data_IF_206354472282
#
_entry.id   IF_206354472282
#
_cell.length_a   1.000
_cell.length_b   1.000
_cell.length_c   1.000
_cell.angle_alpha   90.00
_cell.angle_beta   90.00
_cell.angle_gamma   90.00
#
_symmetry.space_group_name_H-M   'P 1'
#
loop_
_entity.id
_entity.type
_entity.pdbx_description
1 polymer ?
#
# COMPACT_ATOMS: atom_id res chain seq x y z
N UNK A 1 -3.34 9.04 -1.37
CA UNK A 1 -4.68 8.63 -0.95
C UNK A 1 -5.45 8.68 -1.99
N UNK A 2 -6.60 8.20 -2.70
CA UNK A 2 -7.53 8.13 -3.58
C UNK A 2 -8.37 8.88 -2.96
N UNK A 3 -8.84 10.19 -3.56
CA UNK A 3 -10.00 11.09 -2.88
C UNK A 3 -10.99 10.72 -2.55
N UNK A 4 -11.74 9.49 -3.62
CA UNK A 4 -12.61 9.15 -2.91
C UNK A 4 -12.66 8.43 -1.69
N UNK A 5 -11.95 7.64 -1.64
CA UNK A 5 -11.65 6.89 -0.41
C UNK A 5 -11.01 7.49 0.96
N UNK A 6 -10.44 9.06 1.07
CA UNK A 6 -10.72 9.90 1.90
C UNK A 6 -11.71 10.52 2.52
N UNK A 7 -12.82 10.44 1.38
CA UNK A 7 -14.09 10.66 1.59
C UNK A 7 -14.92 10.08 1.70
N UNK A 8 -14.91 8.68 1.50
CA UNK A 8 -15.39 7.65 2.42
C UNK A 8 -15.67 7.67 3.90
N UNK A 9 -13.99 7.88 4.32
CA UNK A 9 -12.93 7.59 5.68
C UNK A 9 -13.74 8.57 6.74
N UNK A 10 -13.76 9.81 5.78
CA UNK A 10 -14.77 11.14 6.37
C UNK A 10 -15.96 11.30 6.74
N UNK A 11 -16.55 10.73 5.85
CA UNK A 11 -18.21 10.50 5.84
C UNK A 11 -19.01 9.85 6.85
N UNK A 12 -19.76 11.13 7.73
CA UNK A 12 -20.59 10.39 9.06
C UNK A 12 -20.90 8.91 8.75
N UNK A 13 -21.81 8.85 7.73
CA UNK A 13 -22.67 7.82 7.35
C UNK A 13 -21.51 6.53 7.16
N UNK A 14 -20.50 6.66 7.27
CA UNK A 14 -20.02 5.32 7.45
C UNK A 14 -18.71 5.46 8.02
N UNK A 15 -18.62 6.49 8.83
CA UNK A 15 -17.61 6.51 10.59
C UNK A 15 -18.76 5.69 11.22
N UNK A 16 -20.32 6.01 11.35
CA UNK A 16 -21.54 4.70 11.85
C UNK A 16 -21.20 3.73 11.65
N UNK A 17 -21.22 3.30 10.56
CA UNK A 17 -21.17 2.21 10.17
C UNK A 17 -19.94 1.40 10.11
N UNK A 18 -18.66 2.17 10.59
CA UNK A 18 -17.69 1.00 10.96
C UNK A 18 -18.22 0.83 12.81
N UNK A 19 -18.32 2.11 13.35
CA UNK A 19 -18.82 2.32 14.73
C UNK A 19 -20.17 0.78 15.15
N UNK A 20 -21.20 0.68 14.05
CA UNK A 20 -21.68 -0.66 14.20
C UNK A 20 -21.11 -2.08 13.95
N UNK A 21 -19.90 -1.80 12.86
CA UNK A 21 -19.11 -3.11 12.53
C UNK A 21 -18.39 -3.53 13.51
N UNK A 22 -18.01 -2.45 14.48
CA UNK A 22 -16.93 -2.67 15.59
C UNK A 22 -17.80 -3.44 16.79
N UNK A 23 -18.61 -2.90 16.85
CA UNK A 23 -19.90 -3.15 17.81
C UNK A 23 -20.24 -4.78 17.85
N UNK A 24 -20.46 -5.07 16.29
CA UNK A 24 -21.25 -6.34 15.76
C UNK A 24 -20.09 -7.15 15.86
N UNK A 25 -18.86 -7.17 15.51
CA UNK A 25 -17.42 -7.35 15.82
C UNK A 25 -17.47 -8.35 17.33
N UNK A 26 -17.39 -7.56 18.12
CA UNK A 26 -16.95 -7.46 19.56
C UNK A 26 -18.45 -8.77 19.77
N UNK A 27 -19.50 -8.40 19.75
CA UNK A 27 -20.24 -9.73 20.17
C UNK A 27 -20.79 -10.65 19.25
N UNK A 28 -20.02 -11.10 18.22
CA UNK A 28 -19.44 -12.28 17.79
C UNK A 28 -18.42 -12.94 18.45
N UNK A 29 -17.57 -11.90 18.74
CA UNK A 29 -16.42 -12.82 19.60
C UNK A 29 -16.86 -12.98 20.84
N UNK A 30 -17.98 -12.68 21.67
CA UNK A 30 -18.50 -12.84 22.87
C UNK A 30 -19.08 -14.45 22.56
N UNK A 31 -19.99 -14.30 21.90
CA UNK A 31 -21.00 -15.45 21.02
C UNK A 31 -19.22 -17.15 21.22
N UNK A 32 -18.60 -16.47 20.10
CA UNK A 32 -17.83 -17.08 20.18
C UNK A 32 -17.11 -18.50 21.49
N UNK A 33 -17.17 -17.37 22.60
CA UNK A 33 -16.32 -17.47 23.57
C UNK A 33 -17.74 -18.57 24.57
N UNK A 34 -18.61 -18.72 24.20
CA UNK A 34 -19.47 -19.90 24.61
C UNK A 34 -19.91 -21.00 23.43
N UNK A 35 -18.95 -21.25 22.64
CA UNK A 35 -19.19 -22.55 21.94
C UNK A 35 -18.75 -23.79 22.39
N UNK A 36 -18.78 -24.58 22.42
CA UNK A 36 -18.44 -26.07 22.25
C UNK A 36 -17.13 -26.43 22.15
N UNK A 37 -16.41 -25.80 21.69
CA UNK A 37 -15.01 -25.93 20.39
C UNK A 37 -14.10 -25.21 21.54
N UNK A 38 -13.17 -25.66 22.62
CA UNK A 38 -12.14 -25.34 22.82
C UNK A 38 -11.30 -24.16 22.20
N UNK A 39 -10.84 -24.54 20.97
CA UNK A 39 -10.11 -23.41 20.20
C UNK A 39 -11.17 -22.30 19.75
N UNK A 40 -12.55 -22.95 19.40
CA UNK A 40 -12.80 -21.34 18.82
C UNK A 40 -13.61 -20.36 20.58
N UNK A 41 -13.41 -20.67 21.42
CA UNK A 41 -13.68 -20.45 22.74
C UNK A 41 -12.67 -19.58 23.16
N UNK A 42 -11.09 -20.56 23.06
CA UNK A 42 -9.74 -19.42 23.55
C UNK A 42 -9.73 -18.61 22.50
N UNK A 43 -10.32 -18.41 21.29
CA UNK A 43 -10.07 -17.70 20.17
C UNK A 43 -11.32 -16.65 20.30
N UNK A 44 -12.12 -16.73 20.84
CA UNK A 44 -13.30 -15.69 21.21
C UNK A 44 -12.97 -14.84 22.46
N UNK A 45 -12.53 -15.79 23.19
CA UNK A 45 -11.91 -14.50 24.47
C UNK A 45 -10.93 -13.26 23.89
N UNK A 46 -9.67 -13.97 23.11
CA UNK A 46 -8.96 -12.84 22.34
C UNK A 46 -9.62 -11.95 21.64
N UNK A 47 -10.57 -12.56 20.43
CA UNK A 47 -11.24 -11.72 19.98
C UNK A 47 -11.73 -10.85 20.09
N UNK A 48 -12.73 -11.01 21.52
CA UNK A 48 -13.32 -9.53 22.49
C UNK A 48 -12.09 -8.64 22.92
N UNK A 49 -11.25 -9.00 23.22
CA UNK A 49 -10.07 -8.33 23.71
C UNK A 49 -9.74 -7.37 22.10
N UNK A 50 -9.39 -8.08 21.67
CA UNK A 50 -9.08 -7.00 20.17
C UNK A 50 -9.98 -6.11 19.68
N UNK A 51 -11.49 -6.45 19.64
CA UNK A 51 -12.48 -6.06 19.27
C UNK A 51 -12.71 -4.72 20.37
N UNK A 52 -12.85 -4.86 21.59
CA UNK A 52 -12.58 -3.54 22.71
C UNK A 52 -11.79 -2.39 22.42
N UNK A 53 -9.97 -2.96 22.17
CA UNK A 53 -9.16 -2.38 21.81
C UNK A 53 -9.61 -1.18 20.60
N UNK A 54 -10.30 -1.91 19.46
CA UNK A 54 -10.24 -1.27 18.31
C UNK A 54 -11.87 -0.55 18.46
N UNK A 55 -12.20 -0.41 19.24
CA UNK A 55 -13.35 0.05 19.80
C UNK A 55 -12.58 1.22 20.42
N UNK A 56 -11.72 1.49 21.04
CA UNK A 56 -11.51 2.61 22.02
C UNK A 56 -10.79 3.15 21.13
N UNK A 57 -9.80 2.74 19.92
CA UNK A 57 -8.81 3.37 19.25
C UNK A 57 -9.73 4.02 17.32
N UNK A 58 -10.77 3.59 17.76
CA UNK A 58 -11.72 4.42 16.61
C UNK A 58 -12.46 5.59 17.43
N UNK A 59 -12.68 5.25 18.70
CA UNK A 59 -13.19 6.54 19.54
C UNK A 59 -12.61 7.65 19.85
N UNK A 60 -11.22 7.03 20.00
CA UNK A 60 -10.10 8.38 20.46
C UNK A 60 -9.65 8.80 18.71
N UNK A 61 -9.21 8.60 18.03
CA UNK A 61 -8.26 8.79 17.05
C UNK A 61 -9.43 9.26 15.84
N UNK A 62 -10.50 7.91 15.13
CA UNK A 62 -11.04 8.15 13.80
C UNK A 62 -12.22 8.35 13.62
N UNK A 63 -12.61 8.49 15.23
CA UNK A 63 -14.21 9.49 15.38
C UNK A 63 -14.76 10.22 14.43
N UNK A 64 -14.14 11.05 14.37
CA UNK A 64 -13.64 12.35 13.24
C UNK A 64 -13.67 12.04 11.81
N UNK A 65 -12.99 11.00 11.86
CA UNK A 65 -12.53 10.81 9.83
C UNK A 65 -11.42 10.21 9.90
N UNK A 66 -10.26 10.39 9.02
CA UNK A 66 -9.01 9.85 9.05
C UNK A 66 -8.52 11.23 8.62
N UNK A 67 -8.67 12.22 7.80
CA UNK A 67 -8.44 13.22 7.43
C UNK A 67 -7.57 14.36 8.63
N UNK A 68 -7.99 14.29 9.58
CA UNK A 68 -7.48 14.91 11.02
C UNK A 68 -6.70 14.15 11.23
N UNK A 69 -6.68 12.61 11.39
CA UNK A 69 -5.13 12.49 11.74
C UNK A 69 -4.05 12.01 10.71
N UNK A 70 -4.28 11.79 9.18
CA UNK A 70 -3.37 12.37 8.13
C UNK A 70 -2.99 13.42 8.58
N UNK A 71 -3.58 14.19 8.50
CA UNK A 71 -3.25 15.89 8.68
C UNK A 71 -2.24 15.80 9.55
N UNK A 72 -2.61 15.45 11.02
CA UNK A 72 -1.30 15.57 12.18
C UNK A 72 0.01 14.69 11.74
N UNK A 73 -0.07 13.85 10.91
CA UNK A 73 1.42 12.92 10.62
C UNK A 73 2.08 13.77 9.57
N UNK A 74 1.61 14.64 8.81
CA UNK A 74 1.71 15.25 7.10
C UNK A 74 1.99 16.82 8.05
N UNK A 75 1.61 17.15 9.12
CA UNK A 75 2.57 18.67 9.71
C UNK A 75 3.26 18.26 10.58
N UNK A 76 3.39 16.71 10.91
CA UNK A 76 4.74 16.34 11.73
C UNK A 76 5.77 16.02 11.02
N UNK A 77 5.66 15.84 9.75
CA UNK A 77 6.66 15.42 8.97
C UNK A 77 7.06 13.81 8.25
N UNK A 78 6.18 13.48 9.62
CA UNK A 78 5.87 11.73 9.78
C UNK A 78 5.79 11.41 8.33
N UNK A 79 5.19 11.59 7.63
CA UNK A 79 4.45 10.73 6.09
C UNK A 79 4.75 12.03 5.10
N UNK A 80 4.66 12.19 4.01
CA UNK A 80 4.80 12.53 2.69
C UNK A 80 3.51 12.24 2.24
N UNK A 81 2.73 12.96 1.96
CA UNK A 81 1.16 12.92 1.15
C UNK A 81 1.38 13.26 -0.30
N UNK A 82 1.40 11.49 -1.05
CA UNK A 82 1.12 11.55 -2.48
C UNK A 82 0.11 11.56 -2.78
N UNK A 83 -0.38 12.67 -3.84
CA UNK A 83 -1.80 13.19 -4.11
C UNK A 83 -2.19 11.73 -4.81
N UNK A 84 -3.20 12.09 -6.30
CA UNK A 84 -3.82 11.40 -6.70
C UNK A 84 -4.30 11.69 -7.83
N UNK A 85 -5.26 11.54 -8.96
CA UNK A 85 -6.40 11.99 -9.50
C UNK A 85 -7.47 11.33 -8.86
N UNK A 86 -8.29 12.01 -8.85
CA UNK A 86 -9.97 12.44 -8.59
C UNK A 86 -10.49 10.60 -7.91
N UNK A 87 -10.49 9.94 -8.89
CA UNK A 87 -11.40 8.98 -8.93
C UNK A 87 -10.39 7.75 -9.08
N UNK A 88 -9.37 7.20 -8.65
CA UNK A 88 -8.21 5.99 -9.47
C UNK A 88 -8.60 5.74 -10.54
N UNK A 89 -8.46 6.43 -11.87
CA UNK A 89 -8.77 6.15 -12.91
C UNK A 89 -7.34 5.15 -13.50
N UNK A 90 -7.57 4.37 -14.30
CA UNK A 90 -6.49 3.78 -15.35
C UNK A 90 -5.69 5.13 -16.20
N UNK A 91 -5.10 5.80 -15.81
CA UNK A 91 -4.72 7.29 -16.84
C UNK A 91 -4.93 7.12 -17.92
N UNK A 92 -3.92 6.18 -18.53
CA UNK A 92 -3.61 6.20 -20.36
C UNK A 92 -4.62 6.00 -20.93
N UNK A 93 -6.04 5.08 -20.30
CA UNK A 93 -6.95 4.86 -21.07
C UNK A 93 -8.01 6.36 -21.41
N UNK A 94 -7.54 7.46 -20.14
CA UNK A 94 -8.38 8.50 -20.27
C UNK A 94 -8.29 9.76 -21.50
N UNK A 95 -9.36 9.58 -21.84
CA UNK A 95 -9.18 11.34 -22.73
C UNK A 95 -8.46 12.17 -23.02
N UNK A 96 -7.49 12.89 -22.71
CA UNK A 96 -5.91 14.11 -22.63
C UNK A 96 -7.07 15.03 -21.06
N UNK A 97 -8.42 15.46 -21.32
CA UNK A 97 -9.04 16.47 -21.04
C UNK A 97 -9.80 15.95 -19.43
N UNK A 98 -9.91 14.82 -19.68
CA UNK A 98 -10.54 13.92 -18.37
C UNK A 98 -9.39 13.86 -17.95
N UNK A 99 -8.38 13.33 -17.87
CA UNK A 99 -6.90 12.97 -17.37
C UNK A 99 -6.31 13.80 -16.47
N UNK A 100 -6.08 15.39 -17.46
CA UNK A 100 -6.30 16.53 -16.82
C UNK A 100 -6.99 17.32 -15.66
N UNK A 101 -8.15 16.96 -15.94
CA UNK A 101 -9.76 17.22 -14.97
C UNK A 101 -9.27 16.28 -13.53
N UNK A 102 -9.74 14.80 -13.77
CA UNK A 102 -8.88 14.12 -13.12
C UNK A 102 -8.18 14.51 -11.93
N UNK A 103 -6.91 14.76 -12.40
CA UNK A 103 -5.39 15.23 -11.65
C UNK A 103 -5.57 16.46 -11.06
N UNK A 104 -6.49 17.36 -11.64
CA UNK A 104 -6.23 18.54 -11.06
C UNK A 104 -7.49 18.67 -9.68
N UNK A 105 -8.20 17.93 -10.01
CA UNK A 105 -9.85 17.74 -8.69
C UNK A 105 -9.29 17.22 -8.04
N UNK A 106 -8.58 15.85 -8.00
CA UNK A 106 -7.29 14.92 -7.22
C UNK A 106 -6.53 15.69 -6.08
N UNK A 107 -6.08 16.75 -6.88
CA UNK A 107 -4.90 18.09 -5.97
C UNK A 107 -5.53 18.60 -5.64
N UNK A 108 -6.60 19.13 -5.95
CA UNK A 108 -7.74 20.34 -5.30
C UNK A 108 -8.32 19.78 -4.00
N UNK A 109 -9.03 18.27 -3.97
CA UNK A 109 -9.79 18.23 -3.17
C UNK A 109 -8.61 17.84 -1.89
N UNK A 110 -7.07 17.13 -1.75
CA UNK A 110 -6.01 16.77 -1.46
C UNK A 110 -5.67 18.06 -0.05
N UNK A 111 -5.74 19.33 -1.05
CA UNK A 111 -5.05 20.94 -0.29
C UNK A 111 -6.42 20.99 0.45
N UNK A 112 -7.70 20.91 0.05
CA UNK A 112 -8.97 21.13 0.98
C UNK A 112 -9.10 20.24 2.34
N UNK A 113 -8.58 19.23 1.97
CA UNK A 113 -9.03 18.42 3.04
C UNK A 113 -7.38 18.06 3.83
N UNK A 114 -6.42 18.12 3.45
CA UNK A 114 -4.84 18.13 4.34
C UNK A 114 -4.57 19.14 4.22
N UNK A 115 -4.99 20.37 3.93
CA UNK A 115 -4.22 22.29 3.83
C UNK A 115 -2.90 21.76 3.48
N UNK A 116 -2.54 20.56 2.43
CA UNK A 116 -1.46 20.77 2.10
C UNK A 116 -1.61 20.18 0.31
N UNK A 117 -0.47 20.80 -0.57
CA UNK A 117 -0.84 20.44 -1.40
C UNK A 117 0.68 19.70 -1.88
N UNK A 118 0.28 18.44 -2.80
CA UNK A 118 1.06 17.01 -2.57
C UNK A 118 2.09 17.62 -3.83
N UNK A 119 3.63 17.09 -3.69
CA UNK A 119 4.49 17.48 -4.76
C UNK A 119 4.73 16.18 -5.23
N UNK A 120 4.18 15.11 -5.09
CA UNK A 120 4.28 13.78 -5.65
C UNK A 120 2.87 13.21 -5.97
N UNK A 121 2.47 12.45 -6.97
CA UNK A 121 1.47 11.59 -6.83
C UNK A 121 1.59 9.94 -6.88
N UNK A 122 0.84 9.30 -6.09
CA UNK A 122 0.66 7.91 -6.70
C UNK A 122 -0.29 8.04 -8.13
N UNK A 123 0.01 7.55 -9.31
CA UNK A 123 -0.16 7.09 -10.32
C UNK A 123 -0.75 6.03 -10.38
N UNK A 124 -2.15 5.39 -10.63
CA UNK A 124 -2.94 4.70 -10.36
C UNK A 124 -2.38 3.68 -11.30
N UNK A 125 -2.21 2.18 -10.50
CA UNK A 125 -2.01 0.79 -11.07
C UNK A 125 -0.23 1.31 -11.59
N UNK A 126 0.38 2.64 -10.97
CA UNK A 126 1.53 2.85 -11.77
C UNK A 126 1.50 2.65 -13.19
N UNK A 127 0.38 3.55 -13.40
CA UNK A 127 0.08 3.11 -15.00
C UNK A 127 0.56 4.46 -15.48
N UNK A 128 1.64 4.74 -16.62
CA UNK A 128 2.29 5.39 -17.44
C UNK A 128 2.18 5.28 -19.19
N UNK A 129 1.92 6.56 -19.72
CA UNK A 129 1.83 6.54 -21.22
C UNK A 129 2.86 7.83 -21.48
N UNK A 130 3.65 7.76 -22.58
CA UNK A 130 4.53 9.12 -22.76
C UNK A 130 3.61 10.02 -23.37
N UNK A 131 4.38 11.50 -22.52
CA UNK A 131 3.40 12.75 -22.58
C UNK A 131 2.43 12.85 -21.37
N UNK A 132 2.57 11.80 -20.72
CA UNK A 132 1.76 12.29 -19.19
C UNK A 132 2.38 13.04 -18.55
N UNK A 133 4.16 13.13 -18.23
CA UNK A 133 4.49 13.78 -17.24
C UNK A 133 4.36 15.45 -17.90
N UNK A 134 4.14 15.54 -18.87
CA UNK A 134 3.73 16.76 -19.61
C UNK A 134 2.56 17.81 -18.67
N UNK A 135 1.40 17.15 -18.26
CA UNK A 135 0.38 17.22 -17.96
C UNK A 135 0.38 16.91 -16.01
N UNK A 136 1.73 16.15 -15.53
CA UNK A 136 1.90 16.28 -14.00
C UNK A 136 2.58 17.06 -14.15
N UNK A 137 3.55 18.00 -14.47
CA UNK A 137 4.69 19.22 -14.81
C UNK A 137 3.48 20.67 -14.45
N UNK A 138 2.65 20.29 -15.66
CA UNK A 138 1.86 21.81 -15.66
C UNK A 138 0.76 21.65 -13.95
N UNK A 139 0.40 20.49 -13.96
CA UNK A 139 -0.25 20.37 -12.10
C UNK A 139 0.60 20.77 -10.85
N UNK A 140 1.31 21.10 -11.43
CA UNK A 140 2.74 20.97 -10.09
C UNK A 140 3.19 19.97 -9.64
N UNK A 141 3.45 18.61 -10.46
CA UNK A 141 3.43 17.33 -9.66
C UNK A 141 4.79 17.02 -10.01
N UNK A 142 5.95 16.99 -8.63
CA UNK A 142 7.59 17.06 -9.05
C UNK A 142 8.26 15.59 -9.18
N UNK A 143 6.98 14.64 -8.82
CA UNK A 143 7.42 13.32 -9.03
C UNK A 143 6.08 12.40 -8.85
N UNK A 144 6.73 11.14 -9.15
CA UNK A 144 5.71 9.94 -8.91
C UNK A 144 6.46 8.76 -9.42
N UNK A 145 5.37 7.80 -9.10
CA UNK A 145 5.58 6.23 -9.14
C UNK A 145 5.38 5.32 -10.42
N UNK A 146 6.39 4.37 -11.15
CA UNK A 146 6.31 3.62 -11.72
C UNK A 146 6.58 2.22 -11.34
N UNK A 147 6.39 0.78 -11.72
CA UNK A 147 6.75 0.05 -11.72
C UNK A 147 8.14 -0.58 -12.11
N UNK A 148 9.29 -0.76 -11.40
CA UNK A 148 10.64 -1.29 -11.71
C UNK A 148 11.07 -1.83 -13.04
N UNK A 149 10.12 -2.62 -13.84
CA UNK A 149 10.16 -2.98 -15.02
C UNK A 149 10.14 -1.95 -15.71
N UNK A 150 9.45 -0.49 -15.82
CA UNK A 150 9.41 0.43 -16.23
C UNK A 150 10.75 1.30 -16.58
N UNK A 151 11.76 0.87 -15.75
CA UNK A 151 12.96 1.57 -15.52
C UNK A 151 14.00 0.71 -15.93
N UNK A 152 13.85 -0.54 -16.91
CA UNK A 152 14.54 -1.65 -16.80
C UNK A 152 14.98 -2.34 -15.81
N UNK A 153 14.25 -2.47 -14.15
CA UNK A 153 15.40 -2.78 -13.37
C UNK A 153 15.79 -1.64 -12.61
N UNK A 154 16.20 -0.98 -13.10
CA UNK A 154 17.17 0.12 -12.68
C UNK A 154 16.74 1.32 -11.44
N UNK A 155 16.08 1.16 -10.57
CA UNK A 155 15.63 1.47 -9.42
C UNK A 155 15.93 1.83 -8.55
N UNK A 156 17.71 2.43 -8.88
CA UNK A 156 18.37 2.71 -7.54
C UNK A 156 18.66 4.38 -7.39
N UNK A 157 17.88 4.91 -8.21
CA UNK A 157 17.95 6.77 -8.22
C UNK A 157 16.45 6.95 -9.18
N UNK A 158 15.83 7.92 -8.40
CA UNK A 158 14.62 8.71 -9.43
C UNK A 158 15.25 9.24 -10.31
N UNK A 159 14.53 8.91 -11.65
CA UNK A 159 14.44 9.45 -13.13
C UNK A 159 14.14 10.69 -13.65
N UNK A 160 14.54 11.89 -13.87
CA UNK A 160 13.83 12.26 -14.74
C UNK A 160 13.09 12.10 -16.01
N UNK A 161 11.84 11.93 -16.51
CA UNK A 161 11.27 12.20 -17.55
C UNK A 161 10.90 13.05 -17.97
N UNK A 162 10.54 12.84 -19.63
CA UNK A 162 10.59 14.05 -20.73
C UNK A 162 11.80 14.56 -21.02
N UNK A 163 11.68 15.20 -22.81
CA UNK A 163 12.76 15.38 -23.31
C UNK A 163 12.77 17.24 -23.55
N UNK A 164 12.06 17.85 -22.66
CA UNK A 164 12.17 19.50 -22.65
C UNK A 164 13.24 20.11 -22.01
N UNK A 165 14.00 20.68 -22.83
CA UNK A 165 15.28 21.41 -22.33
C UNK A 165 14.59 23.01 -21.20
N UNK A 166 13.85 23.05 -20.91
CA UNK A 166 13.30 23.78 -20.16
C UNK A 166 12.40 23.52 -18.49
N UNK A 167 13.08 23.21 -18.14
CA UNK A 167 13.41 23.20 -16.28
C UNK A 167 12.35 22.54 -15.68
N UNK A 168 11.40 21.84 -16.31
CA UNK A 168 9.94 20.66 -15.17
C UNK A 168 10.32 19.43 -15.51
N UNK A 169 11.50 18.75 -14.97
CA UNK A 169 11.49 17.42 -15.38
C UNK A 169 10.79 16.62 -13.96
N UNK A 170 9.97 16.06 -14.21
CA UNK A 170 8.75 15.21 -13.36
C UNK A 170 9.91 13.87 -13.01
N UNK A 171 10.31 13.44 -11.96
CA UNK A 171 11.15 12.50 -11.38
C UNK A 171 10.00 10.80 -11.40
N UNK A 172 10.77 10.05 -12.02
CA UNK A 172 10.07 8.74 -11.44
C UNK A 172 10.75 7.80 -10.97
N UNK A 173 10.51 7.36 -9.91
CA UNK A 173 10.66 6.47 -9.04
C UNK A 173 10.08 5.15 -9.06
N UNK A 174 11.27 4.17 -9.18
CA UNK A 174 10.65 3.05 -9.35
C UNK A 174 10.39 2.22 -7.92
N UNK A 175 9.49 0.91 -8.14
CA UNK A 175 9.17 0.08 -6.94
C UNK A 175 10.18 -0.88 -7.22
N UNK A 176 10.88 -1.14 -6.55
CA UNK A 176 12.04 -2.25 -6.50
C UNK A 176 11.26 -3.81 -6.64
N UNK A 177 11.14 -4.28 -6.97
CA UNK A 177 10.68 -5.69 -7.12
C UNK A 177 11.05 -6.96 -6.36
N UNK A 178 12.63 -6.40 -5.96
CA UNK A 178 13.13 -7.87 -4.92
C UNK A 178 12.39 -7.60 -3.53
N UNK A 179 12.49 -6.36 -3.24
CA UNK A 179 12.20 -5.86 -2.16
C UNK A 179 10.62 -6.44 -1.67
N UNK A 180 9.79 -5.82 -2.65
CA UNK A 180 8.29 -5.83 -3.05
C UNK A 180 7.72 -7.03 -2.93
N UNK A 181 8.27 -7.78 -3.41
CA UNK A 181 7.76 -9.43 -3.60
C UNK A 181 8.00 -10.01 -2.43
N UNK A 182 8.73 -9.91 -1.43
CA UNK A 182 8.88 -10.58 -0.24
C UNK A 182 7.32 -10.08 0.56
N UNK A 183 6.95 -9.21 0.23
CA UNK A 183 5.25 -8.79 0.81
C UNK A 183 4.53 -9.01 -0.33
N UNK A 184 4.34 -9.36 -1.47
CA UNK A 184 3.61 -9.05 -2.48
C UNK A 184 3.64 -10.03 -3.65
N UNK A 185 4.18 -11.25 -3.32
CA UNK A 185 4.16 -12.33 -4.30
C UNK A 185 2.99 -13.43 -3.75
N UNK A 186 2.32 -13.85 -4.95
CA UNK A 186 1.30 -14.72 -5.07
C UNK A 186 1.84 -16.08 -4.70
N UNK A 187 2.99 -16.28 -4.81
CA UNK A 187 3.92 -17.70 -4.60
C UNK A 187 5.11 -17.81 -3.00
N UNK A 188 5.34 -16.56 -3.23
CA UNK A 188 5.86 -16.81 -2.02
C UNK A 188 6.43 -15.37 -0.83
N UNK A 189 5.33 -14.30 -1.04
CA UNK A 189 4.74 -13.31 -0.10
C UNK A 189 4.28 -13.73 1.09
N UNK A 190 4.85 -12.60 2.39
CA UNK A 190 5.11 -13.13 3.57
C UNK A 190 3.17 -13.41 4.15
N UNK A 191 2.71 -12.95 3.42
CA UNK A 191 0.99 -12.78 4.34
C UNK A 191 0.35 -14.21 4.09
N UNK A 192 0.84 -15.17 2.83
CA UNK A 192 0.38 -16.69 2.74
C UNK A 192 1.27 -17.51 3.76
N UNK A 193 2.15 -17.21 4.61
CA UNK A 193 2.65 -18.00 5.82
C UNK A 193 2.43 -18.66 6.49
N UNK A 194 2.14 -20.35 6.51
CA UNK A 194 1.49 -21.19 7.44
C UNK A 194 0.77 -20.57 8.34
N UNK A 195 1.58 -19.98 9.45
CA UNK A 195 1.39 -19.74 10.82
C UNK A 195 0.38 -18.05 10.33
N UNK A 196 0.29 -17.35 9.63
CA UNK A 196 -0.34 -15.97 9.81
C UNK A 196 -1.86 -16.34 10.07
N UNK A 197 -2.99 -15.43 10.54
CA UNK A 197 -3.97 -16.04 10.16
C UNK A 197 -4.57 -15.78 9.02
N UNK A 198 -5.64 -16.92 8.48
CA UNK A 198 -6.42 -17.51 7.09
C UNK A 198 -7.14 -15.87 7.05
N UNK A 199 -6.91 -15.62 5.66
CA UNK A 199 -7.80 -14.22 4.97
C UNK A 199 -9.72 -15.09 4.53
N UNK A 200 -9.54 -16.40 3.76
CA UNK A 200 -10.80 -16.69 3.63
C UNK A 200 -11.82 -17.82 4.08
N UNK A 201 -10.93 -18.63 5.18
CA UNK A 201 -12.05 -19.28 6.16
C UNK A 201 -12.70 -18.64 7.40
N UNK A 202 -13.86 -18.86 7.29
CA UNK A 202 -15.02 -18.13 8.00
C UNK A 202 -15.27 -19.67 9.07
N UNK A 203 -15.53 -19.03 10.79
CA UNK A 203 -16.55 -20.03 11.40
C UNK A 203 -18.30 -19.45 10.61
N UNK A 204 -18.57 -20.38 10.38
CA UNK A 204 -19.48 -19.96 9.72
C UNK A 204 -21.02 -19.42 10.72
N UNK A 205 -20.77 -19.78 12.04
CA UNK A 205 -22.01 -19.56 12.73
C UNK A 205 -21.55 -18.13 13.44
N UNK A 206 -20.30 -17.86 14.05
CA UNK A 206 -19.68 -16.48 14.45
C UNK A 206 -19.23 -15.69 13.07
N UNK A 207 -19.19 -15.89 11.82
CA UNK A 207 -18.46 -15.17 10.95
C UNK A 207 -17.33 -14.78 11.13
N UNK A 208 -16.15 -15.23 12.51
CA UNK A 208 -14.87 -15.17 12.78
C UNK A 208 -14.37 -15.93 11.89
N UNK A 209 -12.74 -15.48 11.17
CA UNK A 209 -11.78 -16.17 10.88
C UNK A 209 -10.71 -17.33 11.97
N UNK A 210 -11.41 -17.82 12.55
CA UNK A 210 -10.39 -18.53 13.47
C UNK A 210 -9.27 -19.27 13.35
N UNK A 211 -8.92 -19.40 11.87
CA UNK A 211 -7.93 -20.53 11.31
C UNK A 211 -6.56 -19.89 10.70
N UNK A 212 -5.50 -20.71 10.96
CA UNK A 212 -4.22 -19.95 10.22
C UNK A 212 -4.58 -20.64 9.21
N UNK A 213 -3.22 -20.07 8.06
CA UNK A 213 -3.50 -20.35 6.60
C UNK A 213 -2.66 -21.81 6.44
N UNK A 214 -2.39 -22.72 7.71
CA UNK A 214 -1.48 -23.97 7.20
C UNK A 214 -0.72 -24.54 6.12
N UNK A 215 -0.89 -24.49 4.80
CA UNK A 215 -0.88 -24.32 4.02
C UNK A 215 -1.11 -23.99 2.62
N UNK A 216 -0.47 -23.77 1.65
CA UNK A 216 -1.28 -23.20 0.42
C UNK A 216 -2.45 -24.48 -0.20
N UNK A 217 -2.02 -25.35 0.12
CA UNK A 217 -2.83 -26.11 -0.75
C UNK A 217 -4.00 -27.28 0.68
N UNK A 218 -4.19 -26.75 1.39
CA UNK A 218 -4.58 -27.23 2.88
C UNK A 218 -6.16 -26.27 2.58
N UNK A 219 -7.10 -27.79 2.33
CA UNK A 219 -8.36 -27.11 2.59
C UNK A 219 -9.28 -26.58 3.85
N UNK A 220 -10.28 -25.66 3.34
CA UNK A 220 -10.56 -24.82 4.67
C UNK A 220 -11.08 -25.58 5.99
N UNK A 221 -11.58 -26.69 5.86
CA UNK A 221 -12.10 -28.01 6.77
C UNK A 221 -10.79 -28.36 7.32
N UNK A 222 -9.91 -28.55 6.98
CA UNK A 222 -8.22 -29.18 7.20
C UNK A 222 -7.27 -28.08 8.03
N UNK A 223 -7.43 -26.95 7.90
CA UNK A 223 -7.02 -25.51 8.55
C UNK A 223 -6.40 -25.51 10.10
N UNK A 224 -5.24 -25.74 10.70
CA UNK A 224 -4.98 -25.34 11.81
C UNK A 224 -5.97 -24.18 12.73
N UNK A 225 -6.16 -24.15 13.97
CA UNK A 225 -6.64 -22.95 14.71
C UNK A 225 -5.02 -22.12 14.41
N UNK A 226 -5.68 -21.02 14.61
CA UNK A 226 -4.91 -20.04 15.13
C UNK A 226 -4.48 -19.52 16.16
N UNK A 227 -2.77 -19.22 16.19
CA UNK A 227 -1.90 -19.58 17.09
C UNK A 227 -0.74 -18.07 17.21
N UNK A 228 -1.21 -17.22 18.01
CA UNK A 228 -0.63 -16.06 18.14
C UNK A 228 0.96 -15.85 18.10
N UNK A 229 1.27 -16.91 19.12
CA UNK A 229 2.54 -16.76 19.29
C UNK A 229 3.64 -17.48 18.22
N UNK A 230 2.85 -18.02 17.37
CA UNK A 230 3.15 -18.99 15.86
C UNK A 230 3.25 -17.42 14.82
N UNK A 231 2.29 -16.97 14.86
CA UNK A 231 2.24 -15.62 14.13
C UNK A 231 3.34 -14.57 14.37
N UNK A 232 3.57 -14.55 15.90
CA UNK A 232 4.53 -13.48 16.13
C UNK A 232 6.01 -14.09 15.82
N UNK A 233 6.13 -15.15 15.96
CA UNK A 233 7.52 -15.81 16.17
C UNK A 233 7.77 -15.83 14.19
N UNK A 234 6.59 -16.12 13.28
CA UNK A 234 7.10 -15.36 11.88
C UNK A 234 7.12 -14.42 11.49
N UNK A 235 6.51 -13.71 12.19
CA UNK A 235 6.68 -11.43 12.19
C UNK A 235 8.31 -10.99 12.18
N UNK A 236 8.59 -11.96 13.52
CA UNK A 236 9.68 -11.45 13.41
C UNK A 236 11.21 -12.05 12.31
N UNK A 237 10.82 -13.12 11.99
CA UNK A 237 11.45 -13.70 11.12
C UNK A 237 11.63 -13.24 10.13
N UNK A 238 10.46 -12.44 9.68
CA UNK A 238 10.11 -12.15 8.47
C UNK A 238 10.21 -10.36 8.35
N UNK A 239 10.55 -10.07 10.01
CA UNK A 239 11.21 -8.65 9.70
C UNK A 239 12.70 -8.94 9.59
N UNK A 240 13.44 -9.85 9.77
CA UNK A 240 14.65 -9.91 10.15
C UNK A 240 15.19 -10.62 8.35
N UNK A 241 14.66 -10.67 7.70
CA UNK A 241 14.50 -11.17 6.20
C UNK A 241 14.29 -9.65 5.27
N UNK A 242 13.36 -9.19 5.87
CA UNK A 242 12.94 -7.72 5.20
C UNK A 242 14.43 -7.13 5.21
N UNK A 243 14.44 -6.70 6.19
CA UNK A 243 15.46 -6.22 6.56
C UNK A 243 16.93 -6.13 5.46
N UNK A 244 17.20 -7.87 6.22
CA UNK A 244 18.39 -7.88 5.48
C UNK A 244 18.43 -7.84 3.76
N UNK A 245 17.74 -8.34 3.57
CA UNK A 245 16.64 -8.22 1.72
C UNK A 245 17.12 -6.40 1.74
N UNK A 246 16.74 -5.93 2.12
CA UNK A 246 16.75 -4.07 2.12
C UNK A 246 18.11 -3.82 1.70
N UNK A 247 19.10 -4.19 2.85
CA UNK A 247 20.47 -4.09 3.27
C UNK A 247 20.99 -4.52 2.00
N UNK A 248 21.01 -5.82 1.96
CA UNK A 248 22.01 -6.37 0.46
C UNK A 248 21.47 -5.41 -0.62
N UNK A 249 20.18 -5.25 -1.19
CA UNK A 249 19.46 -4.65 -2.08
C UNK A 249 20.47 -3.48 -2.16
N UNK A 250 20.17 -2.06 -0.90
CA UNK A 250 21.05 -1.23 -1.25
C UNK A 250 22.82 -1.13 -1.39
N UNK A 251 22.88 -2.61 -0.93
CA UNK A 251 24.53 -2.66 -0.93
C UNK A 251 24.72 -2.81 -2.41
N UNK A 252 24.53 -3.75 -3.10
CA UNK A 252 24.73 -4.54 -4.52
C UNK A 252 24.16 -2.93 -5.57
N UNK A 253 23.01 -2.25 -5.31
CA UNK A 253 22.59 -1.13 -6.41
C UNK A 253 23.96 -0.09 -6.03
N UNK A 254 24.22 0.18 -4.88
CA UNK A 254 25.36 0.80 -4.25
C UNK A 254 26.83 0.92 -4.92
N UNK A 255 27.06 -0.57 -4.97
CA UNK A 255 28.42 -0.57 -5.37
C UNK A 255 28.14 -0.74 -7.44
N UNK A 256 26.90 -1.37 -7.61
CA UNK A 256 26.91 -0.83 -9.07
C UNK A 256 26.57 0.24 -9.54
N UNK A 257 25.96 1.09 -9.26
CA UNK A 257 26.64 2.60 -9.37
C UNK A 257 27.69 4.16 -9.01
N UNK A 258 28.10 3.19 -8.20
CA UNK A 258 29.50 3.99 -7.61
C UNK A 258 29.12 5.17 -6.46
N UNK A 259 27.91 5.07 -5.89
CA UNK A 259 27.71 6.00 -4.84
C UNK A 259 26.08 5.51 -4.48
N UNK A 260 25.54 6.34 -3.26
CA UNK A 260 24.76 5.43 -2.21
C UNK A 260 23.59 5.61 -3.51
N UNK A 261 22.96 4.23 -2.74
CA UNK A 261 21.41 4.11 -3.93
C UNK A 261 20.32 4.41 -2.90
N UNK A 262 19.37 4.51 -3.73
CA UNK A 262 17.63 3.72 -2.78
C UNK A 262 17.08 2.97 -2.88
N UNK A 263 15.75 2.15 -2.85
CA UNK A 263 15.17 1.12 -2.36
C UNK A 263 14.01 1.74 -2.13
N UNK A 264 12.71 1.41 -3.34
CA UNK A 264 11.78 2.13 -2.82
C UNK A 264 10.45 0.18 -2.85
N UNK A 265 9.65 0.43 -1.69
CA UNK A 265 9.03 -0.56 -1.55
C UNK A 265 7.71 0.38 -1.38
N UNK A 266 6.62 -0.47 -2.25
CA UNK A 266 5.73 0.27 -2.43
C UNK A 266 4.51 -0.92 -2.36
N UNK A 267 3.32 -0.90 -1.63
CA UNK A 267 1.96 -1.74 -1.66
C UNK A 267 1.11 -1.50 -1.42
N UNK A 268 -0.03 -2.01 -1.62
CA UNK A 268 -1.29 -1.32 -1.36
C UNK A 268 -1.69 -1.66 0.20
N UNK A 269 -2.38 -0.49 0.28
CA UNK A 269 -2.87 -0.51 1.88
C UNK A 269 -3.30 -1.55 2.63
N UNK A 270 -4.07 -1.65 2.25
CA UNK A 270 -5.31 -2.82 2.27
C UNK A 270 -4.70 -4.03 2.79
N UNK A 271 -3.61 -4.54 2.27
CA UNK A 271 -3.15 -5.46 2.16
C UNK A 271 -2.79 -5.63 4.07
N UNK A 272 -2.36 -4.28 4.91
CA UNK A 272 -2.40 -4.17 5.96
C UNK A 272 -3.28 -4.48 6.67
N UNK A 273 -3.36 -5.32 7.02
CA UNK A 273 -4.57 -5.72 7.94
C UNK A 273 -5.89 -6.48 7.45
N UNK A 274 -6.40 -5.67 6.57
CA UNK A 274 -7.28 -6.56 5.26
C UNK A 274 -7.01 -7.54 4.94
N UNK A 275 -6.11 -7.79 4.25
CA UNK A 275 -5.79 -9.45 3.72
C UNK A 275 -4.66 -9.75 4.06
N UNK A 276 -3.91 -9.01 4.90
CA UNK A 276 -2.89 -10.05 5.96
C UNK A 276 -3.12 -9.13 7.37
N UNK A 277 -3.53 -10.35 8.21
CA UNK A 277 -3.99 -9.89 9.57
C UNK A 277 -2.70 -9.27 10.15
N UNK A 278 -1.61 -9.61 10.23
CA UNK A 278 -0.05 -9.53 11.17
C UNK A 278 0.44 -8.30 10.33
N UNK A 279 -0.16 -7.45 9.21
CA UNK A 279 0.49 -6.94 8.55
C UNK A 279 0.58 -5.59 9.19
N UNK A 280 0.31 -4.73 10.08
CA UNK A 280 0.30 -3.96 10.31
C UNK A 280 1.22 -3.70 11.43
N UNK A 281 1.48 -4.99 12.27
CA UNK A 281 2.58 -5.40 13.58
C UNK A 281 4.12 -5.47 12.83
N UNK A 282 4.25 -6.12 11.77
CA UNK A 282 5.26 -6.58 10.75
C UNK A 282 5.59 -5.07 10.47
N UNK A 283 4.72 -4.38 10.00
CA UNK A 283 5.09 -3.01 9.19
C UNK A 283 5.98 -1.98 10.48
N UNK A 284 5.25 -2.05 11.72
CA UNK A 284 5.88 -1.63 12.86
C UNK A 284 7.10 -1.69 13.06
N UNK A 285 7.27 -3.18 13.28
CA UNK A 285 8.70 -3.84 13.61
C UNK A 285 9.43 -3.47 12.52
N UNK A 286 9.01 -3.37 11.00
CA UNK A 286 10.34 -3.38 9.98
C UNK A 286 10.81 -1.90 10.19
N UNK A 287 9.58 -0.67 10.41
CA UNK A 287 9.88 0.73 10.34
C UNK A 287 11.16 0.84 11.58
N UNK A 288 10.86 0.41 12.68
CA UNK A 288 12.19 0.40 13.74
C UNK A 288 13.29 -0.28 13.54
N UNK A 289 13.49 -1.41 13.13
CA UNK A 289 14.55 -2.37 12.65
C UNK A 289 15.30 -1.54 11.37
N UNK A 290 14.53 -1.03 10.19
CA UNK A 290 15.30 -0.39 9.66
C UNK A 290 16.89 0.35 10.01
N UNK A 291 16.04 1.41 10.51
CA UNK A 291 17.04 2.68 11.18
C UNK A 291 18.14 1.46 11.91
N UNK A 292 17.80 0.84 12.85
CA UNK A 292 18.72 -0.02 13.88
C UNK A 292 19.68 -1.13 13.31
N UNK A 293 19.29 -1.38 11.95
CA UNK A 293 20.25 -1.56 10.86
C UNK A 293 21.16 -1.16 10.45
N UNK A 294 21.13 1.02 10.33
CA UNK A 294 21.98 1.69 10.05
C UNK A 294 21.48 1.97 8.36
N UNK A 295 19.56 1.94 8.22
CA UNK A 295 19.19 2.03 7.28
C UNK A 295 18.33 3.10 7.51
N UNK A 296 18.59 4.23 6.43
CA UNK A 296 18.04 5.73 6.37
C UNK A 296 16.34 5.35 5.96
N UNK A 297 15.15 5.53 6.62
CA UNK A 297 13.66 5.63 5.90
C UNK A 297 13.60 7.06 5.79
N UNK A 298 12.87 7.52 4.45
CA UNK A 298 12.53 8.57 4.30
C UNK A 298 11.64 8.25 3.31
N UNK A 299 11.23 9.46 2.65
CA UNK A 299 10.41 9.85 1.59
C UNK A 299 10.75 10.22 0.05
N UNK A 300 10.19 9.99 -1.05
CA UNK A 300 10.49 9.90 -2.16
C UNK A 300 10.97 11.85 -1.98
N UNK A 301 10.11 12.74 -1.78
CA UNK A 301 10.92 13.87 -1.20
C UNK A 301 12.30 14.08 -0.67
N UNK A 302 12.33 13.45 0.45
CA UNK A 302 13.70 13.02 1.21
C UNK A 302 15.30 13.03 -0.37
N UNK A 303 14.38 11.50 -0.39
CA UNK A 303 15.45 11.18 -1.65
C UNK A 303 15.69 12.07 -3.03
N UNK A 304 14.90 13.27 -3.62
CA UNK A 304 15.28 14.15 -3.89
C UNK A 304 16.04 15.13 -3.41
N UNK A 305 15.91 15.36 -1.86
CA UNK A 305 16.50 16.56 -1.64
C UNK A 305 18.06 16.13 -1.56
N UNK A 306 18.49 14.81 -0.91
CA UNK A 306 19.31 14.05 -0.72
C UNK A 306 19.79 13.86 -2.15
N UNK A 307 19.74 14.03 -3.63
CA UNK A 307 20.23 14.42 -4.88
C UNK A 307 20.24 13.04 -5.18
N UNK A 308 19.12 11.80 -4.41
CA UNK A 308 19.39 10.52 -5.29
C UNK A 308 18.83 10.33 -6.61
N UNK A 309 19.00 11.62 -7.57
CA UNK A 309 18.15 11.28 -8.86
C UNK A 309 19.60 11.49 -9.96
N UNK A 310 19.11 10.11 -10.98
CA UNK A 310 20.39 9.67 -11.87
C UNK A 310 19.49 10.95 -13.42
N UNK A 311 20.54 10.06 -14.48
CA UNK A 311 20.10 10.42 -15.63
C UNK A 311 18.98 10.78 -16.11
N UNK A 312 18.12 11.60 -17.32
CA UNK A 312 17.33 11.51 -18.01
C UNK A 312 16.84 10.27 -18.23
N UNK A 313 15.14 9.49 -18.26
CA UNK A 313 14.87 8.53 -18.82
C UNK A 313 13.60 8.59 -20.01
N UNK A 314 13.65 7.99 -20.89
CA UNK A 314 12.24 7.84 -21.74
C UNK A 314 11.75 6.50 -21.17
N UNK A 315 10.54 6.65 -20.66
CA UNK A 315 9.63 5.92 -20.35
C UNK A 315 8.36 5.12 -20.85
N UNK A 316 8.79 4.01 -21.74
CA UNK A 316 8.02 2.88 -21.97
C UNK A 316 6.12 3.20 -21.15
N UNK A 317 5.02 3.12 -22.17
CA UNK A 317 3.73 2.61 -21.74
C UNK A 317 3.63 1.29 -20.87
N UNK A 318 3.20 1.40 -19.76
CA UNK A 318 3.57 0.33 -18.25
C UNK A 318 2.59 0.46 -17.16
N UNK A 319 2.09 -0.81 -16.44
CA UNK A 319 1.75 -0.71 -15.19
C UNK A 319 2.33 -1.71 -14.49
N UNK A 320 1.56 -1.92 -13.37
CA UNK A 320 2.19 -3.04 -12.32
C UNK A 320 1.37 -4.29 -12.31
N UNK A 321 0.34 -4.32 -13.34
CA UNK A 321 -0.37 -5.50 -13.21
C UNK A 321 0.36 -6.62 -13.65
N UNK A 322 -0.39 -7.51 -14.40
CA UNK A 322 0.23 -8.52 -14.63
C UNK A 322 0.52 -8.27 -16.33
N UNK A 323 1.60 -8.74 -16.59
CA UNK A 323 2.36 -8.23 -17.96
C UNK A 323 3.31 -7.24 -18.00
N UNK A 324 3.01 -6.38 -17.12
CA UNK A 324 3.53 -4.73 -16.70
C UNK A 324 3.15 -3.83 -17.89
N UNK A 325 2.13 -4.44 -18.82
CA UNK A 325 1.32 -3.84 -19.58
C UNK A 325 -0.17 -3.51 -19.44
N UNK A 326 -0.76 -2.87 -19.94
CA UNK A 326 -2.29 -2.92 -19.95
C UNK A 326 -2.90 -3.47 -20.42
N UNK A 327 -2.94 -4.95 -20.67
CA UNK A 327 -3.45 -6.11 -20.92
C UNK A 327 -4.63 -6.51 -20.15
N UNK A 328 -4.37 -6.03 -18.58
CA UNK A 328 -5.45 -5.89 -17.61
C UNK A 328 -6.40 -5.12 -17.82
N UNK A 329 -6.27 -3.95 -18.47
CA UNK A 329 -7.25 -2.54 -18.28
C UNK A 329 -7.71 -2.37 -19.73
N UNK A 330 -7.40 -2.77 -21.02
CA UNK A 330 -7.79 -2.98 -22.37
C UNK A 330 -7.29 -3.89 -23.15
N UNK A 331 -6.76 -5.41 -22.45
CA UNK A 331 -6.99 -6.43 -23.40
C UNK A 331 -8.43 -7.04 -23.93
N UNK A 332 -8.46 -8.21 -24.90
CA UNK A 332 -9.24 -8.75 -25.48
C UNK A 332 -10.62 -9.00 -24.27
N UNK A 333 -9.88 -9.57 -23.03
CA UNK A 333 -11.04 -10.46 -22.24
C UNK A 333 -11.98 -9.03 -21.19
N UNK A 334 -11.83 -7.38 -21.86
CA UNK A 334 -12.59 -6.38 -21.74
C UNK A 334 -12.65 -5.50 -22.36
N UNK A 335 -12.41 -5.88 -23.48
CA UNK A 335 -12.42 -5.25 -24.94
C UNK A 335 -14.00 -4.29 -24.73
N UNK A 336 -15.30 -5.43 -24.19
CA UNK A 336 -16.58 -4.65 -24.28
C UNK A 336 -16.65 -3.55 -23.25
N UNK A 337 -15.97 -3.53 -22.49
CA UNK A 337 -16.15 -2.83 -21.07
C UNK A 337 -15.40 -1.54 -22.08
N UNK A 338 -14.50 -1.27 -22.75
CA UNK A 338 -13.58 -0.29 -22.91
C UNK A 338 -14.45 0.54 -24.27
N UNK A 339 -15.61 -0.17 -24.80
CA UNK A 339 -16.23 0.45 -25.83
C UNK A 339 -17.30 1.12 -25.38
N UNK A 340 -17.74 1.09 -24.19
CA UNK A 340 -18.92 1.28 -23.27
C UNK A 340 -18.51 2.69 -22.74
N UNK A 341 -16.92 3.04 -22.44
CA UNK A 341 -16.61 4.52 -22.01
C UNK A 341 -15.98 5.20 -22.99
#
# INVERSE_FOLDING_TARGET
MTPVVTAQLDDPYCLDGMSQWLANWRLRAVEATTSSSKSLRTFGIREVAEAERAIDEFDTLWRHGASPLLRRLIDAGTVELLGGPLAHPFQPLLAPRLREFALREGLADARARFAHTPTGIWAPECAYAPGMEIGYAAAGVGHFMVDGPSLHGDTALGRPVGTGSDGGKVIAFGRDLQVSYRVWSPKSGYPGHAAYRDFHTYDHTTGLKPSRVTGRNVPSDAKAPYEPQRADAAVDTHVADFVETVRRRLTAESERIGRPAHVVAAFDTELFGHWWYEGPLWLERVLRALPEAGIEVGTLSDAKAHGFIGAPVELPPSSWGSGKDWQVWSGEKVADLVQLN
#
